data_IF_961979419097
#
_entry.id   IF_961979419097
#
_cell.length_a   1.000
_cell.length_b   1.000
_cell.length_c   1.000
_cell.angle_alpha   90.00
_cell.angle_beta   90.00
_cell.angle_gamma   90.00
#
_symmetry.space_group_name_H-M   'P 1'
#
loop_
_entity.id
_entity.type
_entity.pdbx_description
1 polymer ?
#
# COMPACT_ATOMS: atom_id res chain seq x y z
N UNK A 1 -16.12 -12.91 2.71
CA UNK A 1 -15.50 -11.65 2.50
C UNK A 1 -14.17 -11.93 1.64
N UNK A 2 -14.48 -11.59 0.13
CA UNK A 2 -13.27 -11.03 -0.52
C UNK A 2 -12.54 -9.44 -0.63
N UNK A 3 -11.50 -9.84 0.00
CA UNK A 3 -10.29 -9.03 0.00
C UNK A 3 -9.56 -8.19 -1.58
N UNK A 4 -9.98 -7.03 -2.24
CA UNK A 4 -9.70 -6.19 -3.19
C UNK A 4 -8.59 -5.36 -3.04
N UNK A 5 -7.35 -5.60 -2.74
CA UNK A 5 -6.46 -4.48 -2.05
C UNK A 5 -5.16 -4.59 -2.48
N UNK A 6 -4.99 -4.67 -4.08
CA UNK A 6 -4.00 -4.42 -4.85
C UNK A 6 -4.46 -3.59 -5.77
N UNK A 7 -3.54 -2.71 -6.32
CA UNK A 7 -3.95 -1.63 -7.80
C UNK A 7 -4.14 -2.38 -8.69
N UNK A 8 -4.17 -3.96 -8.77
CA UNK A 8 -4.88 -5.05 -9.58
C UNK A 8 -6.30 -4.97 -9.54
N UNK A 9 -6.86 -4.84 -8.51
CA UNK A 9 -8.28 -5.12 -8.12
C UNK A 9 -9.16 -3.73 -8.02
N UNK A 10 -7.98 -2.55 -8.50
CA UNK A 10 -9.36 -1.26 -8.91
C UNK A 10 -9.43 -1.18 -10.22
N UNK A 11 -9.11 -1.79 -11.29
CA UNK A 11 -10.09 -2.19 -12.67
C UNK A 11 -11.15 -3.31 -12.34
N UNK A 12 -11.15 -4.12 -11.55
CA UNK A 12 -12.11 -5.39 -11.34
C UNK A 12 -12.93 -4.86 -10.41
N UNK A 13 -12.80 -3.88 -9.23
CA UNK A 13 -13.99 -2.75 -8.72
C UNK A 13 -15.12 -1.98 -9.74
N UNK A 14 -14.01 -1.19 -10.35
CA UNK A 14 -14.50 -0.92 -11.62
C UNK A 14 -15.79 -1.44 -12.21
N UNK A 15 -14.78 -2.83 -12.81
CA UNK A 15 -15.80 -3.41 -13.74
C UNK A 15 -16.91 -3.98 -12.84
N UNK A 16 -16.78 -4.53 -11.93
CA UNK A 16 -17.95 -5.22 -10.52
C UNK A 16 -18.83 -4.00 -11.03
N UNK A 17 -18.42 -2.54 -9.93
CA UNK A 17 -19.81 -1.55 -10.04
C UNK A 17 -20.45 -1.65 -10.92
N UNK A 18 -19.67 -1.36 -12.21
CA UNK A 18 -20.22 -0.82 -14.07
C UNK A 18 -21.26 -1.89 -14.02
N UNK A 19 -21.11 -2.99 -14.25
CA UNK A 19 -22.00 -4.51 -14.41
C UNK A 19 -23.00 -4.24 -13.23
N UNK A 20 -22.65 -4.31 -12.31
CA UNK A 20 -24.17 -4.25 -11.07
C UNK A 20 -24.97 -3.10 -11.09
N UNK A 21 -24.69 -2.16 -11.09
CA UNK A 21 -25.06 -0.77 -11.97
C UNK A 21 -26.02 -1.33 -13.48
N UNK A 22 -25.53 -2.04 -14.47
CA UNK A 22 -25.80 -1.59 -15.40
C UNK A 22 -27.07 -2.68 -15.07
N UNK A 23 -26.89 -4.44 -14.42
CA UNK A 23 -28.10 -5.29 -14.22
C UNK A 23 -29.19 -4.37 -13.70
N UNK A 24 -28.71 -3.86 -12.41
CA UNK A 24 -29.83 -2.97 -11.85
C UNK A 24 -31.13 -1.88 -12.40
N UNK A 25 -29.55 -1.09 -13.06
CA UNK A 25 -31.02 -0.46 -14.09
C UNK A 25 -31.82 -0.83 -15.24
N UNK A 26 -31.56 -1.91 -15.93
CA UNK A 26 -32.25 -2.51 -16.57
C UNK A 26 -32.85 -4.06 -16.05
N UNK A 27 -33.09 -3.65 -14.80
CA UNK A 27 -33.99 -4.97 -14.02
C UNK A 27 -33.62 -6.51 -14.31
N UNK A 28 -32.08 -6.26 -14.53
CA UNK A 28 -31.85 -7.87 -14.76
C UNK A 28 -31.32 -8.50 -13.27
N UNK A 29 -32.03 -9.91 -13.49
CA UNK A 29 -32.03 -10.66 -12.03
C UNK A 29 -30.25 -10.90 -11.97
N UNK A 30 -29.58 -10.91 -10.86
CA UNK A 30 -27.92 -11.26 -11.04
C UNK A 30 -27.88 -12.10 -9.49
N UNK A 31 -27.17 -12.61 -9.21
CA UNK A 31 -26.15 -12.97 -8.05
C UNK A 31 -25.32 -12.79 -7.83
N UNK A 32 -24.94 -11.87 -6.90
CA UNK A 32 -23.43 -11.00 -6.58
C UNK A 32 -22.19 -11.78 -6.44
N UNK A 33 -22.00 -13.02 -5.94
CA UNK A 33 -21.27 -14.03 -5.96
C UNK A 33 -21.00 -14.67 -7.18
N UNK A 34 -21.83 -15.59 -7.63
CA UNK A 34 -21.81 -15.51 -9.48
C UNK A 34 -20.78 -13.95 -10.45
N UNK A 35 -21.56 -13.05 -10.09
CA UNK A 35 -20.98 -11.70 -10.60
C UNK A 35 -19.80 -11.93 -10.59
N UNK A 36 -19.73 -11.58 -9.29
CA UNK A 36 -17.89 -11.89 -8.88
C UNK A 36 -16.90 -12.18 -9.73
N UNK A 37 -17.34 -13.71 -9.45
CA UNK A 37 -16.39 -14.88 -9.95
C UNK A 37 -16.05 -14.56 -11.48
N UNK A 38 -17.28 -14.27 -12.22
CA UNK A 38 -17.13 -14.05 -13.56
C UNK A 38 -16.61 -13.31 -14.08
N UNK A 39 -16.57 -12.10 -13.30
CA UNK A 39 -15.62 -10.46 -13.18
C UNK A 39 -14.22 -10.74 -13.42
N UNK A 40 -14.16 -11.37 -12.20
CA UNK A 40 -12.73 -12.01 -11.37
C UNK A 40 -12.03 -13.12 -12.62
N UNK A 41 -12.77 -13.81 -13.20
CA UNK A 41 -12.09 -14.73 -14.41
C UNK A 41 -12.04 -14.39 -15.39
N UNK A 42 -12.56 -13.37 -15.73
CA UNK A 42 -12.61 -12.28 -16.88
C UNK A 42 -11.32 -10.90 -16.81
N UNK A 43 -10.82 -10.80 -15.72
CA UNK A 43 -10.13 -9.97 -15.50
C UNK A 43 -8.91 -11.31 -15.63
N UNK A 44 -8.80 -12.11 -14.92
CA UNK A 44 -7.67 -12.78 -14.88
C UNK A 44 -7.21 -13.51 -16.17
N UNK A 45 -8.16 -13.86 -16.80
CA UNK A 45 -7.99 -14.11 -18.86
C UNK A 45 -7.51 -13.24 -19.71
N UNK A 46 -7.91 -11.86 -19.22
CA UNK A 46 -6.96 -10.64 -19.68
C UNK A 46 -5.69 -10.30 -19.36
N UNK A 47 -5.17 -10.79 -18.16
CA UNK A 47 -3.70 -10.73 -17.58
C UNK A 47 -2.44 -11.06 -18.74
N UNK A 48 -2.46 -12.11 -19.52
CA UNK A 48 -1.56 -12.60 -20.35
C UNK A 48 -1.81 -11.66 -21.18
N UNK A 49 -2.75 -11.14 -21.73
CA UNK A 49 -2.97 -10.18 -22.85
C UNK A 49 -2.43 -8.76 -22.48
N UNK A 50 -2.59 -8.31 -21.26
CA UNK A 50 -2.35 -7.21 -20.94
C UNK A 50 -0.32 -7.22 -21.15
N UNK A 51 0.00 -8.27 -20.54
CA UNK A 51 1.50 -8.89 -20.27
C UNK A 51 2.11 -8.37 -21.81
N UNK A 52 1.04 -9.01 -23.13
CA UNK A 52 1.97 -8.99 -24.25
C UNK A 52 1.78 -7.45 -25.07
N UNK A 53 0.94 -6.78 -24.50
CA UNK A 53 0.47 -5.06 -24.77
C UNK A 53 1.47 -4.64 -23.76
N UNK A 54 1.79 -4.40 -23.02
CA UNK A 54 3.32 -3.90 -21.99
C UNK A 54 4.56 -4.44 -22.42
N UNK A 55 4.98 -5.50 -23.41
CA UNK A 55 6.07 -5.84 -23.87
C UNK A 55 6.15 -5.41 -24.56
N UNK A 56 5.16 -4.80 -26.10
CA UNK A 56 5.35 -4.16 -26.95
C UNK A 56 5.95 -2.61 -26.73
N UNK A 57 5.23 -2.36 -25.85
CA UNK A 57 6.03 -0.74 -25.36
C UNK A 57 5.85 -0.91 -23.98
N UNK A 58 7.19 -1.11 -23.14
CA UNK A 58 7.42 -0.62 -21.80
C UNK A 58 7.61 0.19 -21.29
N UNK A 59 8.08 1.67 -22.28
CA UNK A 59 8.90 2.56 -22.31
C UNK A 59 7.00 3.78 -21.86
N UNK A 60 5.84 3.11 -22.33
CA UNK A 60 5.03 3.68 -22.23
C UNK A 60 4.30 3.91 -20.51
N UNK A 61 4.48 1.90 -19.98
CA UNK A 61 4.01 1.74 -19.12
C UNK A 61 4.99 1.67 -17.86
N UNK A 62 6.07 1.74 -17.75
CA UNK A 62 6.76 1.64 -16.75
C UNK A 62 7.66 3.22 -16.66
N UNK A 63 7.56 3.82 -15.76
CA UNK A 63 8.12 5.15 -15.10
C UNK A 63 9.31 4.94 -14.68
N UNK A 64 10.71 5.33 -15.69
CA UNK A 64 11.98 5.17 -15.08
C UNK A 64 12.04 5.67 -14.29
N UNK A 65 12.90 5.30 -12.93
CA UNK A 65 13.51 6.19 -11.45
C UNK A 65 15.05 5.82 -12.17
N UNK A 66 15.42 7.61 -12.07
CA UNK A 66 17.18 7.78 -12.42
C UNK A 66 17.78 7.33 -11.18
N UNK A 67 17.17 7.55 -9.64
CA UNK A 67 18.04 7.42 -9.13
C UNK A 67 18.07 5.72 -8.38
N UNK A 68 17.63 5.07 -8.90
CA UNK A 68 17.21 3.43 -8.93
C UNK A 68 18.59 2.81 -8.82
N UNK A 69 19.69 2.77 -10.12
CA UNK A 69 20.88 2.45 -9.94
C UNK A 69 22.27 3.06 -9.30
N UNK A 70 21.82 4.19 -8.90
CA UNK A 70 22.92 5.10 -7.95
C UNK A 70 22.28 4.39 -6.47
N UNK A 71 21.06 4.13 -5.95
CA UNK A 71 20.45 3.88 -4.75
C UNK A 71 21.44 2.02 -4.37
N UNK A 72 20.79 1.47 -5.74
CA UNK A 72 21.48 0.01 -5.53
C UNK A 72 23.09 0.10 -5.77
N UNK A 73 23.67 1.05 -6.52
CA UNK A 73 25.21 0.87 -6.43
C UNK A 73 25.74 1.02 -5.29
N UNK A 74 24.74 2.10 -4.40
CA UNK A 74 25.50 2.94 -2.91
C UNK A 74 25.55 1.45 -1.86
N UNK A 75 24.12 0.72 -2.06
CA UNK A 75 23.95 -0.45 -1.39
C UNK A 75 25.16 -1.47 -1.56
N UNK A 76 25.43 -1.46 -2.54
CA UNK A 76 26.26 -2.88 -3.53
C UNK A 76 27.91 -2.21 -2.60
N UNK A 77 28.31 -0.77 -2.97
CA UNK A 77 29.25 0.01 -2.11
C UNK A 77 29.62 -0.37 -0.61
N UNK A 78 28.55 -0.27 -0.33
CA UNK A 78 28.07 -1.03 1.57
C UNK A 78 28.06 -2.29 1.65
N UNK A 79 28.55 -3.31 0.70
CA UNK A 79 28.82 -4.66 1.10
C UNK A 79 26.93 -5.40 1.20
N UNK A 80 26.01 -4.73 0.88
CA UNK A 80 24.58 -5.38 1.25
C UNK A 80 24.96 -5.72 -0.44
N UNK A 81 24.18 -6.89 -0.15
CA UNK A 81 23.77 -8.44 -1.37
C UNK A 81 21.95 -7.80 -1.27
N UNK A 82 22.04 -8.03 -2.94
CA UNK A 82 20.51 -7.35 -3.33
C UNK A 82 20.18 -8.55 -3.82
N UNK A 83 18.42 -9.11 -3.96
CA UNK A 83 17.99 -9.78 -4.97
C UNK A 83 16.48 -9.45 -4.86
N UNK A 84 16.32 -10.36 -6.47
CA UNK A 84 14.88 -10.11 -6.92
C UNK A 84 14.37 -11.09 -6.45
N UNK A 85 12.78 -10.99 -6.48
CA UNK A 85 11.76 -12.07 -6.06
C UNK A 85 10.54 -11.21 -7.10
N UNK A 86 10.14 -12.05 -7.97
CA UNK A 86 8.76 -11.58 -8.87
C UNK A 86 8.14 -13.13 -9.07
N UNK A 87 6.88 -12.93 -9.29
CA UNK A 87 5.46 -13.56 -9.59
C UNK A 87 5.47 -13.81 -11.25
N UNK A 88 6.30 -12.51 -11.99
CA UNK A 88 6.33 -12.59 -13.37
C UNK A 88 6.84 -13.38 -13.94
N UNK A 89 5.98 -13.70 -15.18
CA UNK A 89 6.97 -14.85 -15.81
C UNK A 89 8.13 -14.53 -16.24
N UNK A 90 9.25 -15.40 -16.53
CA UNK A 90 10.82 -15.04 -17.32
C UNK A 90 10.64 -13.77 -18.27
N UNK A 91 10.00 -14.36 -19.08
CA UNK A 91 9.67 -13.21 -20.19
C UNK A 91 9.82 -11.99 -20.62
N UNK A 92 8.65 -11.81 -19.01
CA UNK A 92 8.66 -10.53 -18.67
C UNK A 92 9.56 -9.77 -17.87
N UNK A 93 10.36 -10.47 -17.57
CA UNK A 93 11.56 -10.00 -16.62
C UNK A 93 12.76 -9.97 -17.56
N UNK A 94 12.88 -10.89 -18.41
CA UNK A 94 14.12 -11.08 -19.18
C UNK A 94 14.35 -10.45 -20.37
N UNK A 95 13.34 -9.43 -20.60
CA UNK A 95 13.61 -7.83 -21.74
C UNK A 95 14.16 -6.79 -21.25
N UNK A 96 14.07 -6.92 -19.67
CA UNK A 96 14.12 -5.93 -18.92
C UNK A 96 15.83 -6.32 -18.27
N UNK A 97 16.96 -7.25 -17.82
CA UNK A 97 17.64 -7.95 -17.92
C UNK A 97 17.84 -9.39 -18.34
N UNK A 98 19.09 -9.16 -19.13
CA UNK A 98 19.26 -10.64 -20.71
C UNK A 98 20.24 -11.06 -19.34
N UNK A 99 19.75 -12.16 -20.15
CA UNK A 99 20.72 -13.14 -20.22
C UNK A 99 21.21 -14.44 -18.66
N UNK A 100 20.92 -15.48 -19.71
CA UNK A 100 21.31 -17.35 -19.14
C UNK A 100 20.47 -18.02 -17.89
N UNK A 101 19.39 -18.37 -18.01
CA UNK A 101 18.27 -19.41 -17.91
C UNK A 101 19.56 -20.70 -18.29
N UNK A 102 20.10 -21.16 -16.68
CA UNK A 102 21.46 -22.03 -17.42
C UNK A 102 20.14 -23.68 -18.16
N UNK A 103 20.23 -23.87 -19.05
CA UNK A 103 19.94 -25.16 -18.99
C UNK A 103 20.91 -26.38 -18.30
N UNK A 104 19.93 -26.68 -17.26
CA UNK A 104 20.06 -27.96 -16.45
C UNK A 104 19.16 -27.89 -15.18
N UNK A 105 17.94 -28.43 -15.03
CA UNK A 105 16.93 -29.21 -14.17
C UNK A 105 18.29 -29.85 -13.17
N UNK A 106 19.43 -29.65 -12.45
CA UNK A 106 19.88 -30.32 -11.75
C UNK A 106 19.53 -29.36 -10.83
N UNK A 107 19.65 -30.19 -9.22
CA UNK A 107 19.45 -29.44 -7.28
C UNK A 107 20.28 -28.36 -7.70
N UNK A 108 19.76 -27.27 -7.33
CA UNK A 108 21.01 -26.07 -7.18
C UNK A 108 21.61 -26.18 -5.78
N UNK A 109 22.75 -26.15 -5.78
CA UNK A 109 23.87 -26.54 -4.43
C UNK A 109 24.06 -25.10 -3.75
N UNK A 110 24.54 -24.11 -4.36
CA UNK A 110 24.38 -22.45 -4.63
C UNK A 110 23.98 -21.60 -5.71
N UNK A 111 24.10 -20.41 -5.63
CA UNK A 111 23.36 -19.23 -6.05
C UNK A 111 24.76 -18.61 -6.74
N UNK A 112 24.67 -18.48 -7.74
CA UNK A 112 26.09 -17.76 -8.16
C UNK A 112 25.55 -16.16 -8.71
N UNK A 113 26.09 -15.05 -8.89
CA UNK A 113 25.97 -13.67 -9.23
C UNK A 113 25.43 -13.57 -10.76
N UNK A 114 24.91 -13.13 -11.17
CA UNK A 114 24.30 -12.75 -12.53
C UNK A 114 23.73 -13.92 -13.15
N UNK A 115 23.22 -14.99 -12.43
CA UNK A 115 22.42 -16.37 -12.49
C UNK A 115 21.08 -15.80 -12.22
N UNK A 116 20.03 -15.72 -12.95
CA UNK A 116 18.47 -16.27 -12.69
C UNK A 116 17.55 -17.57 -12.70
N UNK A 117 17.49 -17.52 -11.33
CA UNK A 117 16.99 -18.65 -11.38
C UNK A 117 15.34 -19.20 -11.04
N UNK A 118 14.50 -19.53 -11.65
CA UNK A 118 13.26 -20.25 -11.73
C UNK A 118 12.59 -21.38 -10.59
N UNK A 119 11.46 -20.83 -9.93
CA UNK A 119 10.55 -21.84 -8.87
C UNK A 119 11.88 -21.55 -7.68
N UNK A 120 11.29 -22.43 -6.99
CA UNK A 120 11.77 -22.92 -5.52
C UNK A 120 11.14 -22.20 -4.85
N UNK A 121 11.46 -21.90 -3.29
CA UNK A 121 10.55 -21.60 -2.27
C UNK A 121 11.77 -20.58 -0.98
N UNK A 122 11.15 -19.45 -0.48
CA UNK A 122 11.83 -19.08 0.55
C UNK A 122 12.41 -19.69 1.21
N UNK A 123 12.59 -20.96 1.99
CA UNK A 123 13.05 -21.71 2.63
C UNK A 123 14.71 -22.43 1.85
N UNK A 124 14.13 -22.88 0.73
CA UNK A 124 14.86 -23.60 -0.19
C UNK A 124 16.42 -22.32 -0.57
N UNK A 125 15.75 -21.07 -0.19
CA UNK A 125 17.02 -19.69 -0.30
C UNK A 125 17.65 -19.57 0.80
N UNK A 126 16.93 -19.50 1.62
CA UNK A 126 17.55 -19.75 3.20
C UNK A 126 18.63 -20.44 3.27
N UNK A 127 18.59 -22.15 2.76
CA UNK A 127 19.20 -22.53 3.28
C UNK A 127 20.50 -22.62 2.11
N UNK A 128 20.50 -22.54 0.74
CA UNK A 128 21.34 -21.23 -0.40
C UNK A 128 22.37 -20.53 0.33
N UNK A 129 21.22 -19.51 1.13
CA UNK A 129 22.41 -18.03 0.92
C UNK A 129 22.58 -18.06 2.68
N UNK A 130 22.04 -19.04 3.63
CA UNK A 130 22.31 -18.57 4.79
C UNK A 130 21.74 -17.63 5.63
N UNK A 131 20.46 -16.44 5.01
CA UNK A 131 19.81 -15.54 5.35
C UNK A 131 18.85 -16.11 6.02
N UNK A 132 18.74 -15.20 7.12
CA UNK A 132 17.81 -15.68 8.34
C UNK A 132 17.34 -14.58 8.77
N UNK A 133 15.64 -14.99 9.35
CA UNK A 133 15.67 -13.80 10.14
C UNK A 133 15.47 -12.17 10.19
N UNK A 134 16.53 -11.86 10.80
CA UNK A 134 16.24 -10.15 10.68
C UNK A 134 17.20 -9.34 10.24
N UNK A 135 18.30 -10.01 9.08
CA UNK A 135 19.58 -10.08 8.79
C UNK A 135 18.95 -9.66 7.24
N UNK A 136 17.59 -10.09 6.86
CA UNK A 136 17.25 -9.96 5.78
C UNK A 136 15.66 -8.70 5.66
N UNK A 137 16.61 -7.47 4.89
CA UNK A 137 14.67 -6.62 4.92
C UNK A 137 14.42 -6.93 3.29
N UNK A 138 13.66 -7.48 3.22
CA UNK A 138 12.72 -7.85 1.98
C UNK A 138 11.52 -6.43 2.11
N UNK A 139 11.66 -5.83 0.60
CA UNK A 139 10.78 -4.93 0.02
C UNK A 139 9.02 -5.53 -1.08
N UNK A 140 7.97 -5.39 -0.50
CA UNK A 140 6.66 -5.57 -1.39
C UNK A 140 6.30 -4.35 -1.62
N UNK A 141 4.94 -4.51 -2.59
CA UNK A 141 3.89 -3.42 -2.80
C UNK A 141 3.15 -3.93 -2.44
N UNK A 142 2.99 -5.44 -2.35
CA UNK A 142 1.51 -5.57 -1.74
C UNK A 142 1.46 -6.27 -0.13
N UNK A 143 1.32 -5.50 0.55
CA UNK A 143 1.36 -6.08 2.18
C UNK A 143 0.76 -7.51 2.94
N UNK A 144 -0.51 -7.91 1.34
CA UNK A 144 -1.08 -9.47 2.15
C UNK A 144 -0.21 -10.46 1.22
N UNK A 145 -0.23 -10.14 -0.01
CA UNK A 145 0.67 -11.48 -0.50
C UNK A 145 2.36 -11.67 -0.28
N UNK A 146 2.83 -10.29 -0.10
CA UNK A 146 4.47 -10.30 -0.03
C UNK A 146 5.34 -10.22 1.21
N UNK A 147 4.32 -9.47 2.09
CA UNK A 147 4.74 -9.24 3.45
C UNK A 147 4.60 -10.12 4.40
N UNK A 148 3.31 -10.67 4.36
CA UNK A 148 2.38 -11.36 5.54
C UNK A 148 3.21 -12.76 5.83
N UNK A 149 3.68 -13.90 4.72
CA UNK A 149 3.90 -14.91 4.84
C UNK A 149 5.62 -14.83 5.53
N UNK A 150 5.92 -13.63 4.52
CA UNK A 150 7.44 -13.66 4.81
C UNK A 150 7.87 -12.88 6.50
N UNK A 151 7.16 -12.13 6.90
CA UNK A 151 7.41 -11.71 8.67
C UNK A 151 6.95 -12.98 9.28
N UNK A 152 5.17 -13.68 8.96
CA UNK A 152 5.02 -14.50 10.10
C UNK A 152 5.87 -15.63 10.11
N UNK A 153 6.18 -16.20 9.16
CA UNK A 153 7.00 -18.12 8.70
C UNK A 153 8.21 -17.35 9.05
N UNK A 154 9.00 -16.75 8.37
CA UNK A 154 10.35 -16.25 8.34
C UNK A 154 11.26 -15.56 8.81
N UNK A 155 10.20 -14.32 9.28
CA UNK A 155 10.84 -13.52 10.53
C UNK A 155 11.72 -12.45 9.69
N UNK A 156 11.87 -12.64 8.53
CA UNK A 156 12.77 -11.51 7.84
C UNK A 156 11.91 -9.48 8.53
N UNK A 157 12.88 -9.03 7.82
CA UNK A 157 12.28 -7.70 8.39
C UNK A 157 11.62 -7.13 7.03
N UNK A 158 10.60 -6.25 7.21
CA UNK A 158 9.89 -6.03 6.08
C UNK A 158 9.80 -4.79 5.45
N UNK A 159 9.86 -3.84 4.35
CA UNK A 159 9.48 -2.87 3.97
C UNK A 159 8.52 -2.72 2.69
N UNK A 160 7.32 -2.08 2.95
CA UNK A 160 6.21 -1.91 2.05
C UNK A 160 6.54 -0.44 1.29
N UNK A 161 6.01 -0.67 -0.02
CA UNK A 161 6.46 0.41 -1.26
C UNK A 161 5.08 0.80 -1.20
N UNK A 162 3.99 1.99 -1.00
CA UNK A 162 2.53 1.92 -1.35
C UNK A 162 2.88 3.53 -2.09
N UNK A 163 2.41 3.73 -3.32
CA UNK A 163 2.59 4.38 -4.40
C UNK A 163 1.49 5.81 -4.28
N UNK A 164 0.44 5.14 -2.83
CA UNK A 164 -0.54 6.02 -2.91
C UNK A 164 0.10 7.09 -2.27
N UNK A 165 1.32 6.92 -1.07
CA UNK A 165 1.62 7.44 -0.35
C UNK A 165 1.75 8.94 -0.32
N UNK A 166 2.15 9.46 -1.64
CA UNK A 166 2.46 10.64 -1.96
C UNK A 166 1.80 11.35 -2.59
N UNK A 167 0.77 10.96 -3.12
CA UNK A 167 -0.32 11.61 -2.51
C UNK A 167 -1.16 11.97 -1.83
N UNK A 168 -1.56 11.02 -0.87
CA UNK A 168 -1.70 10.91 0.51
C UNK A 168 -0.90 12.02 1.34
N UNK A 169 -0.01 12.45 1.47
CA UNK A 169 1.40 12.96 1.96
C UNK A 169 0.69 14.81 1.25
N UNK A 170 0.83 15.17 -0.08
CA UNK A 170 0.39 15.82 -0.36
C UNK A 170 -0.62 16.70 -0.12
N UNK A 171 -2.25 16.09 -0.06
CA UNK A 171 -2.77 16.55 0.36
C UNK A 171 -3.23 16.77 1.87
N UNK A 172 -2.37 15.83 2.68
CA UNK A 172 -2.36 16.00 3.93
C UNK A 172 -1.64 17.76 4.13
N UNK A 173 -0.63 17.71 3.59
CA UNK A 173 0.23 18.90 3.89
C UNK A 173 -0.32 19.93 2.65
N UNK A 174 -2.13 20.40 2.14
CA UNK A 174 -2.76 21.24 1.97
C UNK A 174 -3.11 22.01 2.92
N UNK A 175 -2.89 23.65 3.00
CA UNK A 175 -3.28 24.33 3.67
C UNK A 175 -4.34 24.33 4.10
N UNK A 176 -5.38 24.43 3.01
CA UNK A 176 -7.32 24.32 3.09
C UNK A 176 -7.60 22.84 4.06
N UNK A 177 -6.86 21.89 3.48
CA UNK A 177 -6.91 20.58 4.24
C UNK A 177 -7.14 20.64 5.86
N UNK A 178 -5.30 20.93 6.53
CA UNK A 178 -4.50 21.67 7.66
C UNK A 178 -5.82 22.16 8.40
N UNK A 179 -6.76 23.38 7.43
CA UNK A 179 -7.24 24.73 8.27
C UNK A 179 -8.32 23.64 8.72
N UNK A 180 -8.87 22.99 7.70
CA UNK A 180 -10.56 22.25 8.03
C UNK A 180 -10.29 21.57 8.71
N UNK A 181 -9.09 20.70 8.81
CA UNK A 181 -8.79 19.99 9.86
C UNK A 181 -9.02 19.85 11.83
N UNK A 182 -8.10 21.37 11.44
CA UNK A 182 -7.94 21.54 12.91
C UNK A 182 -9.22 22.78 13.11
N UNK A 183 -9.78 23.15 12.32
CA UNK A 183 -11.50 23.69 12.69
C UNK A 183 -12.17 22.56 13.32
N UNK A 184 -12.44 21.12 12.61
CA UNK A 184 -13.16 20.24 12.97
C UNK A 184 -12.66 19.83 14.42
N UNK A 185 -11.57 19.66 14.55
CA UNK A 185 -11.03 19.41 15.80
C UNK A 185 -11.57 20.25 16.85
N UNK A 186 -11.13 21.84 16.99
CA UNK A 186 -11.74 22.48 17.80
C UNK A 186 -13.51 22.96 17.76
N UNK A 187 -14.34 23.36 16.76
CA UNK A 187 -15.53 22.66 16.49
C UNK A 187 -16.23 21.48 17.59
N UNK A 188 -15.72 20.06 17.46
CA UNK A 188 -16.06 19.34 18.20
C UNK A 188 -15.80 19.29 19.74
N UNK A 189 -14.79 19.77 20.09
CA UNK A 189 -14.20 20.62 21.34
C UNK A 189 -15.29 21.30 22.26
N UNK A 190 -15.71 22.26 20.90
CA UNK A 190 -16.90 23.45 21.48
C UNK A 190 -18.00 22.97 21.38
N UNK A 191 -18.76 21.84 20.87
CA UNK A 191 -19.76 20.88 20.79
C UNK A 191 -19.92 20.38 22.42
N UNK A 192 -18.49 19.42 22.54
CA UNK A 192 -18.51 19.07 23.63
C UNK A 192 -19.01 19.67 25.09
N UNK A 193 -18.08 20.78 24.99
CA UNK A 193 -18.10 21.68 26.31
C UNK A 193 -19.91 21.95 26.19
N UNK A 194 -20.57 22.46 24.83
CA UNK A 194 -21.88 22.92 25.43
C UNK A 194 -22.90 22.27 25.22
N UNK A 195 -23.43 21.01 24.40
CA UNK A 195 -23.94 19.79 24.33
C UNK A 195 -24.95 19.83 25.60
N UNK A 196 -24.72 19.86 26.65
CA UNK A 196 -25.58 20.06 27.59
C UNK A 196 -26.70 20.95 28.31
N UNK A 197 -25.96 22.00 27.71
CA UNK A 197 -26.66 23.39 28.19
C UNK A 197 -28.51 23.32 27.90
N UNK A 198 -29.45 23.33 28.54
CA UNK A 198 -30.45 23.46 27.97
C UNK A 198 -30.80 24.59 27.55
N UNK A 199 -30.36 25.66 27.24
CA UNK A 199 -30.96 27.17 26.81
C UNK A 199 -31.42 26.70 25.29
N UNK A 200 -32.16 27.48 24.83
CA UNK A 200 -32.54 27.79 23.70
C UNK A 200 -31.60 28.17 22.68
N UNK A 201 -30.46 29.73 22.81
CA UNK A 201 -29.68 29.82 22.16
C UNK A 201 -28.54 28.76 22.17
N UNK A 202 -28.56 27.91 23.54
CA UNK A 202 -27.23 26.97 23.18
C UNK A 202 -28.02 25.14 22.38
N UNK A 203 -29.03 25.41 21.71
CA UNK A 203 -29.71 24.51 20.85
C UNK A 203 -29.81 25.11 19.54
N UNK A 204 -30.05 26.21 19.63
CA UNK A 204 -29.66 26.88 17.98
C UNK A 204 -28.20 26.80 17.71
N UNK A 205 -27.41 27.29 18.44
CA UNK A 205 -25.91 27.41 18.17
C UNK A 205 -25.37 25.90 18.17
N UNK A 206 -25.43 24.88 18.49
CA UNK A 206 -25.46 23.61 18.51
C UNK A 206 -25.86 23.03 17.31
N UNK A 207 -27.25 22.95 16.78
CA UNK A 207 -27.74 22.66 15.29
C UNK A 207 -26.74 23.45 14.27
N UNK A 208 -26.37 24.86 14.07
CA UNK A 208 -25.19 24.84 13.43
C UNK A 208 -24.00 24.62 13.48
N UNK A 209 -23.67 24.60 14.54
CA UNK A 209 -22.39 23.68 14.60
C UNK A 209 -21.95 22.19 13.97
N UNK A 210 -22.90 21.79 14.04
CA UNK A 210 -23.42 20.18 14.03
C UNK A 210 -23.36 20.19 12.27
N UNK A 211 -24.16 20.83 11.65
CA UNK A 211 -24.53 21.08 10.18
C UNK A 211 -22.67 21.70 10.01
N UNK A 212 -22.32 22.47 10.41
CA UNK A 212 -20.84 22.91 10.02
C UNK A 212 -19.64 22.07 10.02
N UNK A 213 -19.77 21.43 10.87
CA UNK A 213 -19.21 19.93 11.56
C UNK A 213 -19.08 18.62 10.42
N UNK A 214 -20.49 18.57 9.94
CA UNK A 214 -21.00 18.03 8.61
C UNK A 214 -20.36 18.22 7.39
N UNK A 215 -20.24 19.59 7.14
CA UNK A 215 -19.73 20.30 5.97
C UNK A 215 -18.41 19.82 6.03
N UNK A 216 -17.60 20.33 7.04
CA UNK A 216 -16.15 20.20 7.65
C UNK A 216 -15.46 18.68 7.46
N UNK A 217 -16.30 17.88 7.81
CA UNK A 217 -16.20 16.41 7.84
C UNK A 217 -16.31 15.52 6.01
N UNK A 218 -16.97 16.25 5.45
CA UNK A 218 -16.89 15.84 4.11
C UNK A 218 -16.41 16.46 3.09
N UNK A 219 -15.67 17.58 3.34
CA UNK A 219 -14.61 17.99 2.79
C UNK A 219 -13.45 18.06 3.11
N UNK A 220 -13.38 17.47 4.31
CA UNK A 220 -11.80 16.54 4.57
C UNK A 220 -11.67 15.19 3.90
N UNK A 221 -13.17 14.76 3.30
CA UNK A 221 -12.94 13.25 3.27
C UNK A 221 -12.54 13.66 1.82
N UNK A 222 -13.02 14.60 0.98
CA UNK A 222 -13.13 14.46 -0.57
C UNK A 222 -12.41 15.30 -1.39
N UNK A 223 -11.15 15.58 -0.61
CA UNK A 223 -9.60 16.04 -1.11
C UNK A 223 -8.49 14.91 -1.57
N UNK A 224 -9.19 13.50 -1.29
CA UNK A 224 -8.62 12.27 -1.43
C UNK A 224 -9.34 11.78 -2.53
N UNK A 225 -9.74 10.24 -2.38
CA UNK A 225 -10.98 9.93 -3.51
C UNK A 225 -12.05 10.31 -3.15
N UNK A 226 -12.61 10.77 -4.32
CA UNK A 226 -14.35 11.63 -3.92
C UNK A 226 -15.29 10.12 -3.59
N UNK A 227 -15.00 9.07 -3.83
CA UNK A 227 -15.61 7.90 -3.69
C UNK A 227 -15.12 7.44 -2.48
N UNK A 228 -13.87 6.77 -2.24
CA UNK A 228 -13.72 6.09 -1.20
C UNK A 228 -12.74 6.65 -0.51
N UNK A 229 -12.30 8.41 -0.30
CA UNK A 229 -11.65 8.95 0.19
C UNK A 229 -10.17 8.27 0.55
N UNK A 230 -9.35 8.45 1.61
CA UNK A 230 -7.81 7.70 1.88
C UNK A 230 -7.82 6.35 2.09
N UNK A 231 -6.99 5.95 1.42
CA UNK A 231 -6.44 4.50 1.62
C UNK A 231 -6.13 4.38 3.10
N UNK A 232 -5.93 5.21 3.68
CA UNK A 232 -4.72 4.98 5.45
C UNK A 232 -5.75 5.04 6.34
N UNK A 233 -7.13 6.11 6.12
CA UNK A 233 -7.95 6.87 7.32
C UNK A 233 -9.26 6.74 7.12
N UNK A 234 -10.66 6.45 7.38
CA UNK A 234 -11.68 6.79 7.79
C UNK A 234 -12.12 7.65 8.85
N UNK A 235 -12.21 8.49 8.82
CA UNK A 235 -12.24 9.67 9.51
C UNK A 235 -11.53 9.87 10.65
N UNK A 236 -11.69 9.37 11.62
CA UNK A 236 -10.42 8.94 13.38
C UNK A 236 -9.63 7.74 13.14
N UNK A 237 -10.41 6.69 12.63
CA UNK A 237 -10.03 5.36 12.44
C UNK A 237 -9.02 4.81 11.43
N UNK A 238 -7.99 4.66 11.50
CA UNK A 238 -7.09 3.11 10.54
C UNK A 238 -7.45 2.72 9.51
N UNK A 239 -7.73 2.40 8.50
CA UNK A 239 -8.44 1.98 7.56
C UNK A 239 -8.21 0.37 8.00
N UNK A 240 -8.24 -0.65 7.45
CA UNK A 240 -8.39 -2.41 7.88
C UNK A 240 -6.88 -1.99 6.63
N UNK A 241 -6.37 -1.53 5.55
CA UNK A 241 -5.13 -1.55 4.81
C UNK A 241 -4.17 -1.15 5.86
N UNK A 242 -4.15 0.21 6.44
CA UNK A 242 -3.51 0.63 7.77
C UNK A 242 -3.06 -0.36 8.30
N UNK A 243 -4.34 -0.65 9.36
CA UNK A 243 -3.97 -1.67 10.39
C UNK A 243 -2.92 -3.21 9.86
N UNK A 244 -3.32 -3.45 8.42
CA UNK A 244 -2.56 -4.94 7.97
C UNK A 244 -0.96 -4.02 7.96
N UNK A 245 -0.71 -3.15 6.66
CA UNK A 245 0.50 -2.25 6.86
C UNK A 245 1.16 -2.36 8.08
N UNK A 246 0.67 -1.61 9.19
CA UNK A 246 1.37 -1.39 10.60
C UNK A 246 1.66 -2.40 11.07
N UNK A 247 0.96 -4.12 10.90
CA UNK A 247 1.15 -5.70 11.16
C UNK A 247 2.36 -6.01 10.51
N UNK A 248 2.56 -5.78 9.44
CA UNK A 248 3.26 -6.37 8.44
C UNK A 248 4.14 -5.89 8.19
N UNK A 249 4.30 -4.15 7.51
CA UNK A 249 5.46 -3.55 7.46
C UNK A 249 6.45 -3.12 8.62
N UNK A 250 7.71 -3.16 8.68
CA UNK A 250 8.46 -2.33 9.84
C UNK A 250 8.30 -0.74 9.10
N UNK A 251 8.20 -0.61 7.71
CA UNK A 251 8.86 0.38 7.73
C UNK A 251 7.99 0.64 6.72
N UNK A 252 7.16 1.78 5.77
CA UNK A 252 6.92 2.18 4.51
C UNK A 252 7.25 3.29 3.99
N UNK A 253 7.21 3.51 2.74
CA UNK A 253 7.92 5.00 1.57
C UNK A 253 6.89 4.92 0.74
N UNK A 254 6.77 5.80 -0.31
CA UNK A 254 6.24 6.00 -1.78
C UNK A 254 7.09 5.09 -2.62
N UNK A 255 8.22 5.12 -2.57
CA UNK A 255 9.37 5.15 -3.46
C UNK A 255 10.43 4.28 -2.74
N UNK A 256 11.10 3.32 -3.14
CA UNK A 256 12.32 2.55 -2.36
C UNK A 256 13.55 3.36 -2.27
N UNK A 257 14.03 4.42 -2.95
CA UNK A 257 14.84 5.68 -3.54
C UNK A 257 14.75 6.57 -2.29
N UNK A 258 13.88 7.01 -2.42
CA UNK A 258 13.36 7.85 -0.51
C UNK A 258 14.57 7.31 0.22
N UNK A 259 14.80 5.91 0.46
CA UNK A 259 16.04 5.59 1.40
C UNK A 259 17.62 6.08 1.25
N UNK A 260 17.19 6.36 -0.18
CA UNK A 260 18.40 7.17 -0.83
C UNK A 260 19.03 8.10 0.28
N UNK A 261 18.36 8.54 0.66
CA UNK A 261 18.74 10.01 1.80
C UNK A 261 19.07 9.80 3.15
N UNK A 262 19.25 8.50 3.46
CA UNK A 262 20.16 7.61 4.63
C UNK A 262 20.92 7.06 4.60
N UNK A 263 21.92 7.05 5.63
CA UNK A 263 23.08 6.36 5.99
C UNK A 263 22.87 4.38 5.79
N UNK A 264 23.95 3.88 5.11
CA UNK A 264 23.53 2.42 5.01
C UNK A 264 23.39 1.58 6.98
N UNK A 265 23.98 2.24 7.64
CA UNK A 265 23.88 2.14 9.18
C UNK A 265 22.88 2.68 9.24
N UNK A 266 21.95 3.63 9.30
CA UNK A 266 20.83 4.55 9.91
C UNK A 266 19.92 3.34 10.60
N UNK A 267 19.51 3.63 11.38
CA UNK A 267 18.22 2.78 12.74
C UNK A 267 17.45 3.90 12.42
N UNK A 268 16.68 2.98 12.50
CA UNK A 268 15.02 3.85 12.47
C UNK A 268 14.14 3.62 13.19
N UNK A 269 13.87 4.78 14.57
CA UNK A 269 13.13 4.20 15.65
C UNK A 269 11.77 4.15 15.19
N UNK A 270 10.85 3.40 16.03
CA UNK A 270 9.49 4.03 15.75
C UNK A 270 8.61 4.91 16.87
N UNK A 271 8.03 5.51 16.43
CA UNK A 271 7.34 6.17 17.48
C UNK A 271 6.34 5.89 18.26
N UNK A 272 6.65 6.12 19.26
CA UNK A 272 5.44 5.20 20.66
C UNK A 272 4.09 5.98 20.12
N UNK A 273 3.03 5.17 19.84
CA UNK A 273 1.65 5.65 19.87
C UNK A 273 1.06 6.06 21.35
N UNK A 274 0.03 6.87 21.48
CA UNK A 274 -0.52 7.07 22.42
C UNK A 274 -1.42 6.48 22.70
N UNK A 275 -1.86 6.17 23.92
CA UNK A 275 -2.93 5.23 24.22
C UNK A 275 -4.26 6.53 24.81
N UNK A 276 -5.62 6.00 24.47
CA UNK A 276 -6.76 6.91 24.92
C UNK A 276 -6.52 7.53 26.67
N UNK A 277 -6.09 6.66 27.20
CA UNK A 277 -5.75 7.09 28.81
C UNK A 277 -4.52 7.55 29.26
N UNK A 278 -3.19 7.59 28.18
CA UNK A 278 -2.45 8.08 28.19
C UNK A 278 -2.27 9.73 28.04
N UNK A 279 -2.02 10.57 29.47
CA UNK A 279 -2.25 11.96 29.25
C UNK A 279 -1.34 12.06 28.45
N UNK A 280 -1.39 13.49 27.47
CA UNK A 280 -0.52 13.74 26.83
C UNK A 280 0.73 14.23 27.52
N UNK A 281 2.26 14.19 26.91
CA UNK A 281 3.12 14.17 28.18
C UNK A 281 3.45 15.70 27.75
N UNK A 282 3.86 16.29 28.78
CA UNK A 282 4.19 17.59 28.92
C UNK A 282 5.25 18.16 27.96
N UNK A 283 5.50 17.79 27.62
CA UNK A 283 6.63 18.33 26.14
C UNK A 283 6.03 18.14 24.90
N UNK A 284 4.65 18.53 24.44
CA UNK A 284 3.99 18.62 23.17
C UNK A 284 3.50 20.12 23.15
#
# INVERSE_FOLDING_TARGET
MVQLADLFSVPEMCLLCNVAEYFEKNHIDYNPEILFHDIKASVQSCHPVMHEIVMKDVGEYIERNSMLPAYFQKLVNAGKKLFLVTNSPFAFVNRGMTLLAGENGGNISTLDKGKIYYEGTVKQLQDLTGWRGHTVLYFGDHPYSDLADVTLEHGWRTGAIINELTHEIETLNNVNFKTNANWLQMLTQLIEDIQDYQCEAAHICLEKWQKERDLLRNQTKMVFNKQFGSVFRTYHNPTYFSRRLFRFADIYTSDITNLANYSVSHTFYPRRGVMPHEYISYFM
#
